data_IF_639010015021
#
_entry.id   IF_639010015021
#
_cell.length_a   1.000
_cell.length_b   1.000
_cell.length_c   1.000
_cell.angle_alpha   90.00
_cell.angle_beta   90.00
_cell.angle_gamma   90.00
#
_symmetry.space_group_name_H-M   'P 1'
#
loop_
_entity.id
_entity.type
_entity.pdbx_description
1 polymer ?
#
# COMPACT_ATOMS: atom_id res chain seq x y z
N UNK A 1 -32.75 16.54 5.67
CA UNK A 1 -31.59 17.56 6.00
C UNK A 1 -31.24 17.18 7.06
N UNK A 2 -29.87 18.02 7.07
CA UNK A 2 -29.01 17.60 8.78
C UNK A 2 -29.18 19.14 9.72
N UNK A 3 -29.12 18.89 10.70
CA UNK A 3 -29.67 19.70 11.97
C UNK A 3 -28.46 19.42 12.36
N UNK A 4 -27.87 20.47 12.60
CA UNK A 4 -25.95 20.72 13.20
C UNK A 4 -26.01 21.55 14.77
N UNK A 5 -24.99 21.16 15.67
CA UNK A 5 -24.55 22.08 16.63
C UNK A 5 -24.27 23.22 16.49
N UNK A 6 -23.87 24.34 15.58
CA UNK A 6 -23.57 25.34 15.44
C UNK A 6 -23.61 25.72 13.52
N UNK A 7 -23.66 26.83 13.04
CA UNK A 7 -23.64 27.14 11.61
C UNK A 7 -22.24 26.48 10.46
N UNK A 8 -22.04 25.02 10.19
CA UNK A 8 -20.86 24.82 9.58
C UNK A 8 -21.29 23.00 9.58
N UNK A 9 -20.34 23.04 8.32
CA UNK A 9 -20.27 21.53 8.31
C UNK A 9 -19.08 20.84 9.47
N UNK A 10 -18.42 21.79 10.10
CA UNK A 10 -17.16 21.25 10.66
C UNK A 10 -18.41 20.80 12.65
N UNK A 11 -19.29 21.58 12.38
CA UNK A 11 -20.28 21.15 13.94
C UNK A 11 -20.68 20.04 13.51
N UNK A 12 -21.09 19.15 14.86
CA UNK A 12 -21.39 17.61 14.91
C UNK A 12 -23.42 17.97 14.68
N UNK A 13 -23.47 16.83 13.80
CA UNK A 13 -25.14 16.81 13.21
C UNK A 13 -25.77 16.39 14.93
N UNK A 14 -26.80 17.03 15.32
CA UNK A 14 -27.37 16.75 16.00
C UNK A 14 -28.26 15.48 15.91
N UNK A 15 -28.65 15.75 14.36
CA UNK A 15 -30.06 15.07 14.13
C UNK A 15 -30.76 15.03 12.18
N UNK A 16 -31.47 14.58 11.88
CA UNK A 16 -31.99 14.91 10.72
C UNK A 16 -33.16 15.31 10.83
N UNK A 17 -33.99 16.21 9.60
CA UNK A 17 -35.25 16.24 9.32
C UNK A 17 -35.79 15.41 8.46
N UNK A 18 -37.10 15.18 7.92
CA UNK A 18 -37.61 14.68 6.84
C UNK A 18 -37.95 15.41 5.70
N UNK A 19 -37.84 15.59 4.63
CA UNK A 19 -38.40 16.31 3.56
C UNK A 19 -39.85 16.83 3.55
N UNK A 20 -40.21 18.18 3.41
CA UNK A 20 -41.42 18.03 3.64
C UNK A 20 -42.02 18.71 4.96
N UNK A 21 -40.72 18.53 5.92
CA UNK A 21 -41.67 19.36 7.54
C UNK A 21 -41.51 20.67 7.65
N UNK A 22 -42.01 21.56 8.25
CA UNK A 22 -41.78 22.89 8.34
C UNK A 22 -41.73 23.00 9.57
N UNK A 23 -40.78 24.53 10.01
CA UNK A 23 -39.93 24.85 11.15
C UNK A 23 -40.56 26.14 11.47
N UNK A 24 -40.49 26.52 12.35
CA UNK A 24 -40.24 28.02 13.00
C UNK A 24 -39.07 28.35 12.37
N UNK A 25 -38.07 29.55 11.62
CA UNK A 25 -37.09 29.86 12.20
C UNK A 25 -36.71 31.06 12.91
N UNK A 26 -36.08 30.59 14.17
CA UNK A 26 -35.85 31.36 16.02
C UNK A 26 -34.85 32.09 16.03
N UNK A 27 -33.88 32.12 14.67
CA UNK A 27 -32.18 33.12 14.31
C UNK A 27 -31.54 32.43 12.93
N UNK A 28 -30.60 33.16 12.81
CA UNK A 28 -29.76 33.09 11.29
C UNK A 28 -28.53 33.73 11.94
N UNK A 29 -27.35 32.84 11.30
CA UNK A 29 -26.12 33.60 11.40
C UNK A 29 -25.56 34.80 11.10
N UNK A 30 -24.60 35.18 11.34
CA UNK A 30 -24.13 36.71 10.42
C UNK A 30 -24.44 36.76 9.14
N UNK A 31 -24.10 35.56 8.29
CA UNK A 31 -24.22 35.54 7.00
C UNK A 31 -25.42 34.99 6.31
N UNK A 32 -26.21 34.92 7.33
CA UNK A 32 -27.75 34.62 6.25
C UNK A 32 -28.10 33.16 5.82
N UNK A 33 -26.55 31.99 6.11
CA UNK A 33 -26.45 31.29 5.18
C UNK A 33 -26.83 29.47 6.48
N UNK A 34 -27.65 29.95 7.41
CA UNK A 34 -27.61 29.06 7.99
C UNK A 34 -29.10 29.60 9.12
N UNK A 35 -29.81 28.70 9.07
CA UNK A 35 -31.02 28.82 9.89
C UNK A 35 -30.87 28.24 11.23
N UNK A 36 -31.61 28.77 12.61
CA UNK A 36 -31.58 28.77 13.37
C UNK A 36 -32.93 28.00 13.96
N UNK A 37 -33.22 26.92 14.00
CA UNK A 37 -34.57 26.03 14.45
C UNK A 37 -34.92 25.36 16.02
N UNK A 38 -35.98 25.41 16.36
CA UNK A 38 -35.60 24.48 17.71
C UNK A 38 -36.14 23.28 17.41
N UNK A 39 -35.94 22.17 18.53
CA UNK A 39 -35.72 21.16 18.08
C UNK A 39 -36.70 20.70 19.07
N UNK A 40 -37.33 19.22 19.29
CA UNK A 40 -38.13 18.23 20.07
C UNK A 40 -37.90 18.24 21.46
N UNK A 41 -36.82 18.19 21.60
CA UNK A 41 -35.80 18.04 23.01
C UNK A 41 -35.49 19.47 23.77
N UNK A 42 -35.81 20.35 23.51
CA UNK A 42 -36.16 21.99 23.44
C UNK A 42 -35.05 22.52 23.28
N UNK A 43 -34.11 21.82 22.94
CA UNK A 43 -32.44 22.52 22.23
C UNK A 43 -32.83 23.23 21.03
N UNK A 44 -31.53 23.53 20.26
CA UNK A 44 -31.62 24.59 19.00
C UNK A 44 -30.81 23.50 18.60
N UNK A 45 -30.97 24.12 16.95
CA UNK A 45 -30.03 23.11 15.89
C UNK A 45 -30.06 24.18 14.72
N UNK A 46 -28.78 24.24 13.98
CA UNK A 46 -28.95 25.00 13.15
C UNK A 46 -28.99 23.95 11.53
N UNK A 47 -29.64 24.87 10.59
CA UNK A 47 -29.73 24.02 9.07
C UNK A 47 -28.70 25.27 7.88
N UNK A 48 -28.65 24.34 7.30
CA UNK A 48 -27.94 25.66 6.06
C UNK A 48 -29.24 25.55 5.30
N UNK A 49 -29.49 27.02 4.35
CA UNK A 49 -30.03 27.56 3.77
C UNK A 49 -29.99 27.02 2.35
N UNK A 50 -29.06 25.92 1.91
CA UNK A 50 -29.09 25.57 0.73
C UNK A 50 -30.17 24.32 0.94
N UNK A 51 -30.43 23.73 2.11
CA UNK A 51 -30.88 22.50 1.99
C UNK A 51 -32.70 22.96 2.69
N UNK A 52 -33.19 24.13 2.57
CA UNK A 52 -34.58 24.31 2.68
C UNK A 52 -35.26 25.09 1.85
N UNK A 53 -36.21 25.50 1.86
CA UNK A 53 -36.98 26.67 1.49
C UNK A 53 -37.40 27.40 2.42
N UNK A 54 -37.39 28.87 2.71
CA UNK A 54 -37.60 29.90 3.64
C UNK A 54 -39.35 30.58 3.11
N UNK A 55 -39.83 31.01 3.92
CA UNK A 55 -41.19 31.61 3.28
C UNK A 55 -41.41 32.43 4.26
N UNK A 56 -42.12 33.66 4.17
CA UNK A 56 -42.43 34.91 4.98
C UNK A 56 -41.26 35.69 4.96
N UNK A 57 -41.35 36.74 6.05
CA UNK A 57 -40.71 37.99 6.11
C UNK A 57 -40.11 37.52 7.12
N UNK A 58 -38.16 37.18 6.80
CA UNK A 58 -37.36 36.75 7.74
C UNK A 58 -36.97 37.90 8.72
N UNK A 59 -37.90 38.23 9.85
CA UNK A 59 -36.71 39.13 10.56
C UNK A 59 -36.56 38.61 11.74
N UNK A 60 -35.43 37.43 11.67
CA UNK A 60 -35.03 36.81 12.91
C UNK A 60 -33.78 37.46 13.10
N UNK A 61 -33.44 37.20 14.86
CA UNK A 61 -32.45 38.18 15.18
C UNK A 61 -31.56 37.41 14.60
N UNK A 62 -29.86 37.80 14.71
CA UNK A 62 -28.66 37.14 14.53
C UNK A 62 -27.69 36.79 15.50
N UNK A 63 -28.01 35.32 15.83
CA UNK A 63 -27.38 34.03 16.87
C UNK A 63 -26.02 33.79 16.16
N UNK A 64 -24.77 34.51 17.34
CA UNK A 64 -23.62 34.07 17.66
C UNK A 64 -23.72 32.59 17.19
N UNK A 65 -22.39 32.19 16.44
CA UNK A 65 -21.88 30.99 16.24
C UNK A 65 -21.71 30.12 17.78
N UNK A 66 -22.11 29.17 18.36
CA UNK A 66 -21.25 28.48 19.16
C UNK A 66 -19.34 28.49 18.49
N UNK A 67 -18.90 28.13 19.88
CA UNK A 67 -16.99 28.10 19.55
C UNK A 67 -17.34 26.58 18.97
N UNK A 68 -17.02 26.63 17.89
CA UNK A 68 -16.32 25.31 17.03
C UNK A 68 -15.60 24.13 17.65
N UNK A 69 -15.99 23.17 17.57
CA UNK A 69 -15.47 22.07 18.71
C UNK A 69 -13.80 21.93 18.25
N UNK A 70 -13.28 21.83 19.44
CA UNK A 70 -11.79 21.62 19.33
C UNK A 70 -11.49 20.31 18.23
N UNK A 71 -10.69 20.82 16.94
CA UNK A 71 -9.91 19.42 16.39
C UNK A 71 -9.87 18.52 16.69
N UNK A 72 -10.39 17.04 15.88
CA UNK A 72 -10.13 16.04 17.08
C UNK A 72 -8.53 15.80 17.02
N UNK A 73 -8.10 15.58 18.25
CA UNK A 73 -6.88 15.51 18.64
C UNK A 73 -6.12 14.38 17.65
N UNK A 74 -5.68 14.41 16.79
CA UNK A 74 -5.09 13.62 15.61
C UNK A 74 -4.61 12.58 16.74
N UNK A 75 -5.47 11.39 16.53
CA UNK A 75 -4.94 10.42 16.75
C UNK A 75 -3.77 9.44 16.24
N UNK A 76 -2.72 9.13 16.67
CA UNK A 76 -1.67 8.27 15.58
C UNK A 76 -2.15 7.18 15.33
N UNK A 77 -2.34 6.90 13.75
CA UNK A 77 -2.25 5.74 13.70
C UNK A 77 -2.05 4.56 14.45
N UNK A 78 -2.86 3.35 14.52
CA UNK A 78 -2.39 2.29 15.38
C UNK A 78 -0.64 1.70 15.12
N UNK A 79 0.45 1.85 16.14
CA UNK A 79 1.53 1.10 15.48
C UNK A 79 0.90 0.37 14.48
N UNK A 80 1.70 0.28 13.28
CA UNK A 80 1.63 -0.77 11.93
C UNK A 80 2.00 -2.49 12.48
N UNK A 81 1.72 -3.60 12.98
CA UNK A 81 2.11 -4.51 13.06
C UNK A 81 3.43 -4.62 13.03
N UNK A 82 4.48 -5.18 13.46
CA UNK A 82 5.98 -4.95 13.24
C UNK A 82 6.03 -6.10 11.96
N UNK A 83 6.27 -5.44 10.74
CA UNK A 83 6.51 -6.19 9.55
C UNK A 83 7.51 -7.05 9.79
N UNK A 84 7.04 -8.81 9.38
CA UNK A 84 7.84 -9.78 8.76
C UNK A 84 9.52 -9.81 9.02
N UNK A 85 10.20 -9.68 9.98
CA UNK A 85 12.11 -9.84 10.03
C UNK A 85 12.51 -10.74 9.30
N UNK A 86 12.02 -10.32 7.73
CA UNK A 86 12.76 -11.31 6.76
C UNK A 86 14.46 -11.20 7.18
N UNK A 87 15.31 -12.27 6.69
CA UNK A 87 16.61 -12.48 6.78
C UNK A 87 17.59 -11.36 5.44
N UNK A 88 16.46 -11.09 4.68
CA UNK A 88 17.47 -10.53 3.47
C UNK A 88 16.23 -9.68 2.82
N UNK A 89 16.02 -8.50 2.55
CA UNK A 89 16.06 -6.88 2.10
C UNK A 89 16.36 -7.23 0.41
N UNK A 90 15.05 -6.98 -0.54
CA UNK A 90 15.29 -6.45 -1.57
C UNK A 90 16.42 -5.20 -1.82
N UNK A 91 17.45 -5.05 -3.00
CA UNK A 91 18.24 -4.12 -3.17
C UNK A 91 17.71 -2.88 -4.15
N UNK A 92 16.54 -3.93 -4.81
CA UNK A 92 16.19 -3.51 -6.24
C UNK A 92 16.01 -4.10 -7.47
N UNK A 93 15.69 -4.20 -8.73
CA UNK A 93 15.87 -5.10 -9.78
C UNK A 93 15.63 -3.93 -10.79
N UNK A 94 16.40 -4.34 -12.12
CA UNK A 94 16.11 -3.99 -13.21
C UNK A 94 15.86 -5.25 -15.15
N UNK A 95 15.43 -4.79 -15.70
CA UNK A 95 15.37 -5.37 -16.98
C UNK A 95 16.23 -4.94 -17.89
N UNK A 96 16.10 -5.85 -18.68
CA UNK A 96 17.73 -5.72 -19.84
C UNK A 96 16.78 -6.46 -20.90
N UNK A 97 16.92 -5.93 -22.33
CA UNK A 97 16.18 -5.89 -23.28
C UNK A 97 16.78 -7.01 -23.49
N UNK A 98 15.76 -8.48 -24.09
CA UNK A 98 16.27 -9.21 -24.84
C UNK A 98 15.30 -10.06 -25.76
N UNK A 99 15.19 -10.29 -26.63
CA UNK A 99 13.87 -10.56 -27.80
C UNK A 99 13.45 -12.00 -27.50
N UNK A 100 14.40 -13.20 -26.61
CA UNK A 100 14.41 -14.73 -26.49
C UNK A 100 14.36 -15.22 -25.50
N UNK A 101 14.50 -14.63 -24.13
CA UNK A 101 14.52 -15.61 -22.79
C UNK A 101 13.72 -15.64 -22.09
N UNK A 102 13.72 -16.45 -21.19
CA UNK A 102 13.02 -15.64 -19.52
C UNK A 102 13.98 -16.52 -18.78
N UNK A 103 14.92 -15.10 -18.24
CA UNK A 103 15.93 -15.50 -17.52
C UNK A 103 15.72 -14.30 -15.96
N UNK A 104 16.03 -14.88 -15.20
CA UNK A 104 16.14 -14.22 -13.76
C UNK A 104 17.79 -14.33 -12.81
N UNK A 105 18.34 -13.53 -12.54
CA UNK A 105 19.58 -13.24 -12.39
C UNK A 105 20.10 -12.53 -11.09
N UNK A 106 20.82 -12.40 -10.58
CA UNK A 106 21.40 -11.38 -9.24
C UNK A 106 22.32 -11.58 -8.52
N UNK A 107 22.81 -10.88 -7.73
CA UNK A 107 23.80 -11.02 -6.54
C UNK A 107 23.10 -10.61 -4.95
N UNK A 108 23.72 -11.63 -4.29
CA UNK A 108 22.58 -11.59 -2.62
C UNK A 108 24.20 -11.50 -2.09
N UNK A 109 24.23 -10.49 -1.25
CA UNK A 109 25.30 -9.92 -0.05
C UNK A 109 24.70 -9.67 0.97
N UNK A 110 25.68 -9.38 1.63
CA UNK A 110 25.60 -9.28 3.26
C UNK A 110 25.71 -7.80 3.58
N UNK A 111 25.18 -7.16 4.90
CA UNK A 111 24.97 -5.78 5.54
C UNK A 111 26.25 -5.25 4.95
N UNK A 112 27.71 -6.03 5.16
CA UNK A 112 28.66 -5.01 4.95
C UNK A 112 29.26 -4.86 3.03
N UNK A 113 27.73 -5.51 2.31
CA UNK A 113 28.34 -5.67 0.74
C UNK A 113 29.17 -7.19 0.57
N UNK A 114 29.59 -8.01 1.31
CA UNK A 114 30.35 -9.15 1.21
C UNK A 114 29.39 -10.15 0.38
N UNK A 115 29.81 -11.15 -0.33
CA UNK A 115 28.51 -11.61 -1.11
C UNK A 115 28.33 -13.36 -0.23
N UNK A 116 26.81 -13.43 -0.16
CA UNK A 116 26.51 -14.49 0.54
C UNK A 116 26.51 -15.54 -0.40
N UNK A 117 27.00 -17.12 -0.22
CA UNK A 117 26.78 -18.13 -0.65
C UNK A 117 25.60 -18.95 -0.17
N UNK A 118 25.06 -19.86 -0.93
CA UNK A 118 24.72 -21.19 -0.46
C UNK A 118 22.85 -21.06 -0.20
N UNK A 119 22.31 -19.59 -0.68
CA UNK A 119 21.28 -19.46 -0.74
C UNK A 119 20.21 -19.86 -1.99
N UNK A 120 18.93 -19.67 -2.46
CA UNK A 120 18.21 -19.67 -3.51
C UNK A 120 17.34 -19.07 -3.42
N UNK A 121 16.98 -19.27 -4.89
CA UNK A 121 15.73 -17.82 -5.38
C UNK A 121 14.20 -19.13 -5.76
N UNK A 122 13.43 -18.76 -5.42
CA UNK A 122 12.00 -19.09 -5.71
C UNK A 122 11.78 -17.80 -6.83
N UNK A 123 11.66 -18.53 -8.18
CA UNK A 123 10.71 -17.40 -9.47
C UNK A 123 8.56 -18.27 -9.21
N UNK A 124 8.17 -17.41 -8.90
CA UNK A 124 6.99 -17.58 -9.19
C UNK A 124 6.25 -16.94 -10.23
N UNK A 125 5.11 -17.60 -11.23
CA UNK A 125 4.10 -17.08 -11.52
C UNK A 125 3.37 -17.76 -11.81
N UNK A 126 1.79 -17.35 -11.21
CA UNK A 126 0.51 -17.73 -10.60
C UNK A 126 0.93 -19.32 -9.64
N UNK A 127 0.42 -20.03 -10.47
CA UNK A 127 0.36 -21.24 -9.98
C UNK A 127 2.14 -22.68 -10.22
N UNK A 128 2.95 -21.82 -11.32
CA UNK A 128 4.15 -22.10 -11.48
C UNK A 128 5.39 -21.70 -10.33
N UNK A 129 5.95 -22.69 -9.78
CA UNK A 129 7.22 -22.58 -9.06
C UNK A 129 7.98 -23.03 -9.73
N UNK A 130 9.38 -22.37 -9.19
CA UNK A 130 10.91 -22.94 -9.67
C UNK A 130 11.85 -22.61 -8.76
N UNK A 131 12.79 -23.18 -8.57
CA UNK A 131 14.34 -22.37 -7.34
C UNK A 131 15.11 -22.83 -8.19
N UNK A 132 16.00 -21.87 -8.16
CA UNK A 132 17.65 -21.75 -8.43
C UNK A 132 18.30 -22.72 -7.76
N UNK A 133 19.48 -22.77 -8.78
CA UNK A 133 20.56 -23.52 -7.35
C UNK A 133 21.10 -22.38 -6.78
N UNK A 134 21.65 -22.91 -5.23
CA UNK A 134 22.15 -21.96 -4.55
C UNK A 134 22.89 -20.89 -5.19
N UNK A 135 23.53 -19.76 -4.51
CA UNK A 135 23.90 -18.82 -4.93
C UNK A 135 25.61 -19.30 -4.54
N UNK A 136 26.46 -18.55 -5.77
CA UNK A 136 27.84 -18.54 -5.45
C UNK A 136 28.31 -20.24 -6.11
N UNK A 137 29.68 -20.44 -5.53
CA UNK A 137 30.13 -21.70 -5.68
C UNK A 137 29.60 -22.89 -5.36
N UNK A 138 28.24 -23.15 -4.89
CA UNK A 138 27.93 -24.02 -3.90
C UNK A 138 26.73 -24.98 -4.53
N UNK A 139 26.12 -24.01 -6.00
CA UNK A 139 24.97 -24.10 -6.81
C UNK A 139 25.34 -24.77 -7.76
N UNK A 140 26.61 -25.20 -8.00
CA UNK A 140 27.62 -25.42 -9.75
C UNK A 140 28.13 -26.93 -9.59
N UNK A 141 27.93 -27.27 -10.63
CA UNK A 141 28.36 -28.88 -11.01
C UNK A 141 29.94 -28.32 -11.67
N UNK A 142 31.24 -29.38 -11.21
CA UNK A 142 32.88 -28.30 -11.20
C UNK A 142 32.72 -28.54 -12.90
N UNK A 143 32.09 -28.34 -13.99
CA UNK A 143 32.29 -28.61 -15.31
C UNK A 143 31.98 -27.35 -16.10
N UNK A 144 31.64 -26.32 -15.47
CA UNK A 144 31.60 -24.62 -15.91
C UNK A 144 33.33 -23.96 -15.80
N UNK A 145 33.37 -23.62 -16.94
CA UNK A 145 34.89 -23.19 -17.29
C UNK A 145 35.74 -22.53 -15.78
N UNK A 146 36.67 -22.16 -15.74
CA UNK A 146 37.83 -21.52 -14.44
C UNK A 146 37.74 -20.12 -14.16
N UNK A 147 36.33 -19.56 -14.63
CA UNK A 147 35.50 -18.20 -14.55
C UNK A 147 34.63 -18.25 -13.77
N UNK A 148 34.10 -19.33 -13.06
CA UNK A 148 33.28 -19.93 -11.77
C UNK A 148 32.48 -18.42 -11.17
N UNK A 149 31.36 -18.51 -11.90
CA UNK A 149 30.14 -17.07 -11.55
C UNK A 149 30.96 -16.79 -9.93
N UNK A 150 30.32 -15.30 -9.87
CA UNK A 150 30.80 -14.90 -8.64
C UNK A 150 30.63 -15.32 -7.79
N UNK A 151 31.21 -14.75 -6.48
CA UNK A 151 30.15 -15.51 -5.51
C UNK A 151 29.07 -14.33 -4.95
N UNK A 152 28.00 -15.08 -4.46
CA UNK A 152 26.94 -14.07 -4.23
C UNK A 152 26.22 -14.28 -5.17
N UNK A 153 26.51 -14.79 -7.12
CA UNK A 153 25.57 -14.82 -7.95
C UNK A 153 24.53 -16.03 -7.94
N UNK A 154 23.04 -15.57 -8.50
CA UNK A 154 22.57 -16.74 -8.72
C UNK A 154 21.81 -16.25 -9.53
N UNK A 155 21.22 -17.12 -10.34
CA UNK A 155 20.54 -17.21 -12.04
C UNK A 155 19.39 -18.54 -12.07
N UNK A 156 18.49 -17.95 -12.54
CA UNK A 156 17.60 -19.06 -13.26
C UNK A 156 17.36 -18.87 -14.78
N UNK A 157 17.13 -19.80 -15.56
CA UNK A 157 16.94 -19.74 -17.02
C UNK A 157 15.92 -20.51 -17.39
N UNK A 158 14.79 -19.81 -17.46
CA UNK A 158 13.40 -21.20 -17.70
C UNK A 158 13.58 -21.47 -18.91
N UNK A 159 13.40 -20.43 -19.94
CA UNK A 159 13.09 -20.99 -21.33
C UNK A 159 13.89 -20.07 -22.22
N UNK A 160 13.72 -20.42 -23.31
CA UNK A 160 14.34 -19.66 -24.81
C UNK A 160 13.54 -18.73 -25.63
N UNK A 161 12.14 -18.20 -24.65
CA UNK A 161 11.52 -17.23 -24.96
C UNK A 161 11.00 -16.61 -24.04
N UNK A 162 10.57 -15.46 -24.12
CA UNK A 162 9.63 -14.74 -23.08
C UNK A 162 8.62 -15.23 -22.88
N UNK A 163 8.34 -15.50 -21.41
CA UNK A 163 7.14 -15.96 -20.85
C UNK A 163 6.71 -14.93 -20.25
N UNK A 164 5.66 -13.80 -20.84
CA UNK A 164 4.96 -12.59 -19.97
C UNK A 164 4.55 -13.03 -18.95
N UNK A 165 4.46 -12.72 -17.68
CA UNK A 165 4.16 -12.72 -16.66
C UNK A 165 4.09 -11.72 -15.49
N UNK A 166 3.60 -11.56 -14.67
CA UNK A 166 3.53 -10.90 -12.65
C UNK A 166 4.70 -11.89 -12.47
N UNK A 167 5.98 -11.80 -12.08
CA UNK A 167 6.63 -12.93 -11.74
C UNK A 167 7.41 -12.40 -10.40
N UNK A 168 6.85 -13.40 -9.06
CA UNK A 168 7.44 -13.07 -7.98
C UNK A 168 8.75 -13.67 -7.26
N UNK A 169 9.64 -13.13 -7.46
CA UNK A 169 11.25 -13.55 -7.03
C UNK A 169 10.81 -13.56 -5.32
N UNK A 170 11.94 -14.55 -4.73
CA UNK A 170 12.26 -14.53 -2.93
C UNK A 170 13.32 -15.18 -2.95
N UNK A 171 13.90 -14.64 -2.01
CA UNK A 171 15.37 -15.27 -1.37
C UNK A 171 14.53 -16.67 -0.58
N UNK A 172 14.50 -17.82 -0.83
CA UNK A 172 14.36 -19.20 0.27
C UNK A 172 15.28 -20.03 0.75
N UNK A 173 15.05 -20.60 1.29
CA UNK A 173 15.76 -21.98 1.89
C UNK A 173 14.91 -22.85 1.51
N UNK A 174 16.07 -23.81 0.81
CA UNK A 174 15.69 -25.10 -0.41
C UNK A 174 16.93 -25.88 0.00
N UNK A 175 16.98 -26.89 0.97
CA UNK A 175 17.72 -28.04 1.18
C UNK A 175 18.02 -28.88 0.04
N UNK A 176 17.06 -29.30 -0.71
CA UNK A 176 16.69 -29.96 -1.67
C UNK A 176 17.10 -29.83 -2.93
N UNK A 177 17.00 -28.38 -3.30
CA UNK A 177 16.80 -27.65 -4.35
C UNK A 177 15.56 -27.72 -5.31
N UNK A 178 14.29 -28.01 -4.06
CA UNK A 178 13.08 -28.74 -4.95
C UNK A 178 11.75 -28.16 -3.93
N UNK A 179 12.30 -28.14 -2.53
CA UNK A 179 10.97 -27.65 -2.17
C UNK A 179 11.78 -26.44 -0.99
N UNK A 180 10.55 -25.58 -1.30
CA UNK A 180 10.78 -24.26 0.12
C UNK A 180 10.31 -24.61 1.17
N UNK A 181 11.62 -24.21 2.24
CA UNK A 181 11.17 -24.84 3.56
C UNK A 181 10.99 -23.33 4.40
N UNK A 182 11.48 -22.33 3.54
CA UNK A 182 11.09 -21.04 4.29
C UNK A 182 11.19 -20.00 3.18
N UNK A 183 10.69 -18.63 3.80
CA UNK A 183 10.49 -17.61 2.61
C UNK A 183 11.73 -16.73 3.77
N UNK A 184 12.69 -16.15 3.06
CA UNK A 184 13.75 -15.66 3.78
C UNK A 184 13.53 -13.61 3.38
N UNK A 185 12.93 -13.25 2.38
CA UNK A 185 13.34 -12.35 2.10
C UNK A 185 11.70 -11.40 1.84
N UNK A 186 11.48 -10.24 1.97
CA UNK A 186 10.27 -9.70 1.02
C UNK A 186 10.60 -10.37 -0.46
N UNK A 187 9.21 -10.44 -1.18
CA UNK A 187 9.48 -10.40 -2.42
C UNK A 187 9.49 -9.62 -3.76
N UNK A 188 10.36 -9.49 -4.69
CA UNK A 188 10.10 -8.85 -5.76
C UNK A 188 9.41 -8.96 -6.72
N UNK A 189 8.65 -7.86 -6.89
CA UNK A 189 7.46 -8.16 -8.45
C UNK A 189 8.30 -7.72 -9.49
N UNK A 190 8.34 -8.76 -10.52
CA UNK A 190 9.11 -8.07 -12.00
C UNK A 190 8.17 -8.63 -12.98
N UNK A 191 7.96 -8.04 -14.26
CA UNK A 191 7.36 -8.28 -15.54
C UNK A 191 8.43 -8.53 -16.18
N UNK A 192 8.37 -9.54 -16.81
CA UNK A 192 8.64 -10.01 -18.43
C UNK A 192 8.00 -10.13 -19.73
N UNK A 193 8.76 -9.39 -20.57
CA UNK A 193 7.96 -9.03 -21.75
C UNK A 193 8.79 -9.71 -22.83
N UNK A 194 7.94 -9.24 -24.32
CA UNK A 194 8.88 -9.74 -25.16
C UNK A 194 10.27 -8.95 -25.66
N UNK A 195 9.93 -7.29 -25.34
CA UNK A 195 10.73 -6.60 -25.32
C UNK A 195 12.12 -6.71 -24.28
N UNK A 196 11.52 -7.03 -22.56
CA UNK A 196 12.73 -7.17 -21.73
C UNK A 196 12.26 -8.38 -21.03
N UNK A 197 13.31 -9.30 -20.89
CA UNK A 197 13.34 -10.67 -20.96
C UNK A 197 14.52 -11.54 -20.32
N UNK A 198 15.36 -10.34 -19.53
CA UNK A 198 16.30 -10.70 -18.97
C UNK A 198 15.98 -9.87 -17.44
N UNK A 199 15.50 -10.50 -16.61
CA UNK A 199 15.37 -9.62 -14.96
C UNK A 199 16.77 -9.79 -14.17
N UNK A 200 17.66 -8.59 -13.72
CA UNK A 200 18.19 -8.49 -12.50
C UNK A 200 17.86 -8.05 -11.31
N UNK A 201 17.79 -9.00 -10.42
CA UNK A 201 17.51 -8.60 -9.02
C UNK A 201 18.07 -9.20 -7.82
N UNK A 202 18.61 -7.85 -6.40
CA UNK A 202 19.44 -8.41 -5.67
C UNK A 202 18.74 -8.34 -4.59
N UNK A 203 19.31 -8.99 -3.65
CA UNK A 203 19.13 -8.63 -1.64
C UNK A 203 20.51 -8.40 -1.16
N UNK A 204 19.85 -7.88 -0.01
CA UNK A 204 20.95 -7.78 0.80
C UNK A 204 20.25 -8.32 2.29
N UNK A 205 21.49 -8.94 3.40
CA UNK A 205 21.07 -9.48 4.66
C UNK A 205 21.14 -8.15 5.23
N UNK A 206 20.12 -8.82 6.24
CA UNK A 206 19.63 -7.41 6.93
C UNK A 206 20.89 -7.06 8.22
N UNK A 207 21.77 -8.25 8.73
CA UNK A 207 22.47 -8.43 10.06
C UNK A 207 22.99 -9.47 9.50
#
# INVERSE_FOLDING_TARGET
MNVRQGPGTNYPVLGQLPPGQSLPVVGQNESGTWWQVPLPNGGRGWIADSVVQVSGPVDVPVVPAPPPPAPPTATLPPPEPPKPQFQYEPTGWYADTNYGLTRFLGTITDAGGAPVNGVSVEARCGDFSVISNPSGPVGWPPFYDSSGDPPGFWDLTLDTKPIPCKWVLTVVESPDGKTVTARMSDAIEVEVTTEESIITANWRKNW
#
